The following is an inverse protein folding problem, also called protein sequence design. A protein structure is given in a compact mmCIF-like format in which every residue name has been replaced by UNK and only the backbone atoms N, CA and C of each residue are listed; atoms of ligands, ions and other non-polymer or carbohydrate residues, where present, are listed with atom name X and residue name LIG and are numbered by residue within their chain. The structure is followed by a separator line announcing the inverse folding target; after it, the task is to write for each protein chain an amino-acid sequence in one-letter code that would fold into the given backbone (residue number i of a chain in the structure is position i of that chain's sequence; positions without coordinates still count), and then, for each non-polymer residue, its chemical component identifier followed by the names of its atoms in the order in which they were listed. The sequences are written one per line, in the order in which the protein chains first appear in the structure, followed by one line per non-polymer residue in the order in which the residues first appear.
data_IF_686298269757
#
_entry.id   IF_686298269757
#
_cell.length_a   1.000
_cell.length_b   1.000
_cell.length_c   1.000
_cell.angle_alpha   90.00
_cell.angle_beta   90.00
_cell.angle_gamma   90.00
#
_symmetry.space_group_name_H-M   'P 1'
#
loop_
_entity.id
_entity.type
_entity.pdbx_description
1 polymer ?
#
# COMPACT_ATOMS: atom_id res chain seq x y z
N UNK A 1 13.31 -11.03 9.39
CA UNK A 1 13.14 -9.30 8.98
C UNK A 1 13.64 -8.92 10.51
N UNK A 2 14.22 -7.79 10.98
CA UNK A 2 14.58 -6.97 12.18
C UNK A 2 13.45 -6.59 12.95
N UNK A 3 13.19 -6.92 13.84
CA UNK A 3 11.41 -6.43 14.63
C UNK A 3 11.47 -4.54 14.24
N UNK A 4 12.99 -4.10 14.49
CA UNK A 4 12.73 -2.42 14.29
C UNK A 4 12.72 -1.81 13.44
N UNK A 5 12.36 -2.45 12.08
CA UNK A 5 12.89 -1.63 11.16
C UNK A 5 10.66 -1.45 10.78
N UNK A 6 10.15 -0.61 11.09
CA UNK A 6 9.08 -0.03 10.63
C UNK A 6 8.69 0.11 9.24
N UNK A 7 8.73 -1.04 8.01
CA UNK A 7 8.92 -1.27 6.61
C UNK A 7 7.15 -1.22 6.68
N UNK A 8 6.96 0.12 6.84
CA UNK A 8 5.49 -0.13 6.45
C UNK A 8 5.79 0.87 5.11
N UNK A 9 5.32 -0.45 3.70
CA UNK A 9 5.74 -0.60 2.20
C UNK A 9 4.25 0.13 2.33
N UNK A 10 4.38 1.59 2.28
CA UNK A 10 2.84 2.29 2.08
C UNK A 10 2.61 2.53 0.66
N UNK A 11 3.75 2.69 0.04
CA UNK A 11 4.18 2.94 -1.65
C UNK A 11 4.06 1.93 -2.16
N UNK A 12 4.51 0.78 -2.06
CA UNK A 12 4.70 -0.70 -2.60
C UNK A 12 3.09 -1.13 -2.51
N UNK A 13 2.54 -1.04 -1.24
CA UNK A 13 0.84 -1.58 -0.83
C UNK A 13 0.27 -0.94 -1.83
N UNK A 14 0.10 0.76 -1.80
CA UNK A 14 -0.72 1.46 -3.11
C UNK A 14 -0.55 0.90 -4.55
N UNK A 15 0.94 0.60 -4.86
CA UNK A 15 1.25 0.06 -6.22
C UNK A 15 0.17 -1.17 -6.37
N UNK A 16 0.60 -1.96 -5.50
CA UNK A 16 0.02 -3.58 -5.55
C UNK A 16 -1.09 -3.12 -5.43
N UNK A 17 -2.45 -2.54 -4.79
CA UNK A 17 -3.69 -2.05 -4.75
C UNK A 17 -3.85 -1.86 -6.27
N UNK A 18 -3.17 -0.52 -6.56
CA UNK A 18 -3.69 0.15 -7.87
C UNK A 18 -3.71 -0.98 -8.67
N UNK A 19 -2.92 -1.53 -8.82
CA UNK A 19 -2.51 -2.84 -10.09
C UNK A 19 -3.74 -4.34 -9.82
N UNK A 20 -4.41 -3.97 -8.96
CA UNK A 20 -5.97 -4.87 -8.51
C UNK A 20 -5.22 -6.39 -7.77
N UNK A 21 -4.30 -5.55 -6.68
CA UNK A 21 -3.87 -7.44 -6.16
C UNK A 21 -4.93 -7.71 -4.62
N UNK A 22 -5.54 -8.68 -4.75
CA UNK A 22 -6.01 -9.06 -4.08
C UNK A 22 -6.11 -9.26 -2.65
N UNK A 23 -4.94 -9.72 -1.89
CA UNK A 23 -4.79 -9.26 -0.32
C UNK A 23 -5.21 -7.86 0.45
N UNK A 24 -6.10 -6.77 -0.51
CA UNK A 24 -6.15 -6.28 0.40
C UNK A 24 -8.51 -5.71 0.31
N UNK A 25 -8.48 -5.17 1.13
CA UNK A 25 -9.90 -4.75 1.23
C UNK A 25 -10.32 -3.03 1.33
N UNK A 26 -10.87 -2.90 0.48
CA UNK A 26 -11.42 -1.75 -0.09
C UNK A 26 -12.69 -1.26 -0.19
N UNK A 27 -12.95 -0.19 0.68
CA UNK A 27 -14.46 0.20 1.29
C UNK A 27 -14.67 1.22 0.83
N UNK A 28 -16.29 1.50 0.20
CA UNK A 28 -16.37 2.56 0.07
C UNK A 28 -16.71 3.59 1.30
N UNK A 29 -16.31 4.95 1.77
CA UNK A 29 -16.16 5.47 3.04
C UNK A 29 -16.30 7.09 2.72
N UNK A 30 -17.37 7.84 2.74
CA UNK A 30 -17.65 8.98 3.15
C UNK A 30 -17.06 9.86 4.11
N UNK A 31 -15.52 10.42 3.23
CA UNK A 31 -14.73 10.90 3.55
C UNK A 31 -14.68 12.92 4.16
N UNK A 32 -14.63 13.12 4.77
CA UNK A 32 -14.38 14.89 4.96
C UNK A 32 -12.59 14.91 5.25
N UNK A 33 -11.89 16.17 4.70
CA UNK A 33 -10.76 16.05 4.74
C UNK A 33 -10.27 17.42 6.08
N UNK A 34 -9.79 17.46 7.24
CA UNK A 34 -9.74 18.77 7.51
C UNK A 34 -8.12 19.02 8.39
N UNK A 35 -8.12 20.30 8.95
CA UNK A 35 -7.06 20.37 8.75
C UNK A 35 -6.90 21.52 10.17
N UNK A 36 -6.77 20.95 11.38
CA UNK A 36 -6.47 21.09 12.48
C UNK A 36 -5.37 21.48 13.00
N UNK A 37 -4.64 22.77 12.77
CA UNK A 37 -3.14 23.42 12.94
C UNK A 37 -2.51 22.85 11.79
N UNK A 38 -1.78 22.32 11.94
CA UNK A 38 -0.60 21.25 11.62
C UNK A 38 -1.10 20.07 11.00
N UNK A 39 -1.83 19.42 11.86
CA UNK A 39 -2.43 17.83 11.38
C UNK A 39 -3.58 17.96 10.12
N UNK A 40 -3.06 17.17 9.17
CA UNK A 40 -4.11 16.88 7.83
C UNK A 40 -4.93 15.47 8.69
N UNK A 41 -6.01 15.60 8.43
CA UNK A 41 -7.05 14.14 9.06
C UNK A 41 -7.85 14.30 8.06
N UNK A 42 -8.43 12.23 7.73
CA UNK A 42 -9.72 12.34 7.03
C UNK A 42 -10.52 11.15 8.26
N UNK A 43 -11.79 11.93 8.25
CA UNK A 43 -12.90 12.26 9.16
C UNK A 43 -13.82 11.52 8.14
N UNK A 44 -14.67 10.06 8.63
CA UNK A 44 -15.64 9.93 8.11
C UNK A 44 -16.63 10.89 8.48
N UNK A 45 -17.81 11.04 7.83
CA UNK A 45 -18.82 11.80 7.77
C UNK A 45 -20.06 11.37 6.75
N UNK A 46 -21.12 11.62 6.99
CA UNK A 46 -22.27 10.94 6.46
C UNK A 46 -22.36 12.35 5.15
N UNK A 47 -22.29 13.03 5.36
CA UNK A 47 -22.01 14.22 4.13
C UNK A 47 -20.80 14.01 3.00
N UNK A 48 -19.76 13.22 3.58
CA UNK A 48 -18.09 13.64 3.41
C UNK A 48 -18.16 12.94 1.63
N UNK A 49 -17.15 13.46 1.34
CA UNK A 49 -16.64 12.90 -0.21
C UNK A 49 -16.40 11.28 -0.72
N UNK A 50 -17.36 10.57 -1.57
CA UNK A 50 -17.11 8.98 -1.55
C UNK A 50 -15.67 8.72 -1.91
N UNK A 51 -14.81 8.04 -0.74
CA UNK A 51 -13.63 7.69 -1.07
C UNK A 51 -13.62 5.92 -0.84
N UNK A 52 -12.48 5.30 -2.42
CA UNK A 52 -12.49 4.30 -2.03
C UNK A 52 -11.13 4.03 -1.05
N UNK A 53 -11.07 3.53 0.26
CA UNK A 53 -10.26 3.48 0.67
C UNK A 53 -10.01 1.53 1.10
N UNK A 54 -8.67 1.78 1.54
CA UNK A 54 -7.76 0.48 1.79
C UNK A 54 -8.39 0.29 3.58
N UNK A 55 -8.87 -0.37 4.03
CA UNK A 55 -8.93 -0.72 5.34
C UNK A 55 -8.61 -1.83 6.10
N UNK A 56 -8.00 -2.48 5.09
CA UNK A 56 -7.27 -4.02 5.62
C UNK A 56 -6.08 -4.50 4.25
N UNK A 57 -5.39 -5.02 5.09
CA UNK A 57 -4.35 -5.64 4.26
C UNK A 57 -3.83 -7.14 4.74
N UNK A 58 -3.60 -8.07 3.82
CA UNK A 58 -3.06 -9.51 4.37
C UNK A 58 -1.38 -9.05 4.04
N UNK A 59 -0.78 -8.80 5.11
CA UNK A 59 0.51 -7.79 5.54
C UNK A 59 1.49 -9.33 5.36
N UNK A 60 0.97 -10.48 5.58
CA UNK A 60 2.12 -11.75 5.58
C UNK A 60 2.27 -12.08 4.02
N UNK A 61 1.16 -11.98 3.27
CA UNK A 61 0.83 -12.10 2.15
C UNK A 61 1.55 -11.58 1.08
N UNK A 62 1.59 -10.12 1.59
CA UNK A 62 2.16 -8.70 0.60
C UNK A 62 3.58 -9.00 1.19
N UNK A 63 3.95 -9.46 1.97
CA UNK A 63 5.73 -9.97 2.26
C UNK A 63 6.28 -11.21 1.21
N UNK A 64 5.60 -11.70 1.23
CA UNK A 64 5.75 -12.87 -0.08
C UNK A 64 6.05 -12.33 -1.19
N UNK A 65 4.74 -11.71 -1.79
CA UNK A 65 4.27 -10.88 -2.86
C UNK A 65 5.74 -10.21 -3.21
N UNK A 66 6.01 -9.32 -2.75
CA UNK A 66 6.93 -8.33 -2.41
C UNK A 66 8.40 -8.69 -2.93
N UNK A 67 9.01 -9.73 -1.81
CA UNK A 67 10.27 -10.16 -2.08
C UNK A 67 9.92 -11.13 -3.56
N UNK A 68 9.22 -11.14 -3.80
CA UNK A 68 9.03 -12.32 -5.08
C UNK A 68 9.12 -11.47 -6.59
N UNK A 69 9.04 -10.74 -6.13
CA UNK A 69 8.53 -9.51 -7.44
C UNK A 69 10.12 -8.43 -7.88
N UNK A 70 10.97 -8.11 -6.23
CA UNK A 70 12.00 -7.81 -6.35
C UNK A 70 13.16 -8.68 -7.25
N UNK A 71 12.74 -9.68 -6.02
CA UNK A 71 13.98 -10.73 -6.97
C UNK A 71 14.14 -11.09 -8.16
N UNK A 72 12.68 -10.88 -8.88
CA UNK A 72 12.56 -11.25 -9.93
C UNK A 72 12.90 -9.98 -11.38
N UNK A 73 12.94 -8.65 -10.56
CA UNK A 73 13.47 -8.02 -11.39
C UNK A 73 14.84 -7.55 -11.04
N UNK A 74 15.65 -7.88 -9.52
CA UNK A 74 17.09 -8.00 -9.63
C UNK A 74 17.61 -8.84 -10.34
N UNK A 75 17.16 -10.49 -10.55
CA UNK A 75 17.62 -11.26 -11.36
C UNK A 75 17.60 -11.17 -12.74
N UNK A 76 16.50 -10.49 -13.08
CA UNK A 76 16.16 -10.11 -14.61
C UNK A 76 17.50 -8.86 -15.11
N UNK A 77 17.20 -8.03 -13.97
CA UNK A 77 18.69 -7.01 -14.46
C UNK A 77 20.59 -7.49 -14.51
N UNK A 78 20.30 -8.72 -13.30
CA UNK A 78 21.72 -8.91 -13.77
C UNK A 78 21.63 -9.41 -15.13
N UNK A 79 20.78 -10.30 -15.52
CA UNK A 79 20.81 -10.68 -16.76
C UNK A 79 20.89 -9.90 -18.29
N UNK A 80 20.78 -8.57 -17.83
CA UNK A 80 20.86 -7.85 -18.85
C UNK A 80 22.07 -6.73 -18.98
N UNK A 81 23.08 -7.11 -17.46
CA UNK A 81 23.97 -6.54 -17.23
C UNK A 81 25.12 -7.38 -17.84
N UNK A 82 25.10 -8.80 -17.60
CA UNK A 82 26.18 -9.54 -18.70
C UNK A 82 25.71 -9.37 -19.81
N UNK A 83 27.08 -8.36 -20.46
CA UNK A 83 27.87 -8.49 -21.55
C UNK A 83 29.12 -8.14 -21.36
#
# INVERSE_FOLDING_TARGET
MPNDLLNFHWDPVTCAVAVGWSGATVEELSLRTELNGEVLSFVEVPDGRPTQAVVDIDADAFVETWHSRVEAVQSQGARIRGW
#
